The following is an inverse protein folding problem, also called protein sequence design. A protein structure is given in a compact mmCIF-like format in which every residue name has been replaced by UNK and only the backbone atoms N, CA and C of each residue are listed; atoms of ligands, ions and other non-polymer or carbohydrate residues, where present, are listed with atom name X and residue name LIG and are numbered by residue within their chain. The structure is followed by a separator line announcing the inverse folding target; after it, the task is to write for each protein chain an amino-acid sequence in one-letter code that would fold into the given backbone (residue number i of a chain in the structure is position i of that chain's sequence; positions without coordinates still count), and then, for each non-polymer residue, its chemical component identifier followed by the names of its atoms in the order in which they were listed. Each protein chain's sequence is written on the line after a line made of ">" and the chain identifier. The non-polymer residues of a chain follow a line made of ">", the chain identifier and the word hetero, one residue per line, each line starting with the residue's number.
data_IF_383611401831
#
_entry.id   IF_383611401831
#
_cell.length_a   1.000
_cell.length_b   1.000
_cell.length_c   1.000
_cell.angle_alpha   90.00
_cell.angle_beta   90.00
_cell.angle_gamma   90.00
#
_symmetry.space_group_name_H-M   'P 1'
#
loop_
_entity.id
_entity.type
_entity.pdbx_description
1 polymer ?
#
# COMPACT_ATOMS: atom_id res chain seq x y z
N UNK A 1 23.77 7.13 10.14
CA UNK A 1 22.95 6.48 8.89
C UNK A 1 22.04 6.66 8.66
N UNK A 2 21.92 7.84 7.60
CA UNK A 2 20.46 8.23 6.71
C UNK A 2 20.31 6.79 5.99
N UNK A 3 19.09 6.15 6.25
CA UNK A 3 18.43 5.20 5.80
C UNK A 3 17.54 5.85 4.62
N UNK A 4 17.85 6.70 3.73
CA UNK A 4 17.06 7.44 2.42
C UNK A 4 16.86 5.74 1.91
N UNK A 5 15.57 5.20 1.87
CA UNK A 5 15.32 3.96 0.69
C UNK A 5 14.93 4.29 -0.59
N UNK A 6 15.44 3.80 -1.44
CA UNK A 6 14.52 3.86 -2.79
C UNK A 6 13.58 3.56 -2.44
N UNK A 7 12.68 4.04 -3.83
CA UNK A 7 11.31 3.67 -4.02
C UNK A 7 10.93 1.92 -4.61
N UNK A 8 12.10 1.03 -4.96
CA UNK A 8 12.03 0.04 -5.81
C UNK A 8 12.48 -0.94 -4.29
N UNK A 9 12.91 -0.38 -3.35
CA UNK A 9 13.39 -1.40 -1.94
C UNK A 9 12.42 -1.45 -1.39
N UNK A 10 11.43 0.15 -0.70
CA UNK A 10 10.34 0.24 -0.09
C UNK A 10 9.35 -0.39 -1.12
N UNK A 11 9.24 -0.78 -2.14
CA UNK A 11 7.86 -1.77 -2.50
C UNK A 11 8.09 -2.79 -2.35
N UNK A 12 9.40 -3.09 -2.92
CA UNK A 12 9.70 -4.46 -2.73
C UNK A 12 9.39 -5.23 -1.37
N UNK A 13 9.52 -4.44 0.26
CA UNK A 13 9.55 -4.75 1.41
C UNK A 13 7.93 -4.89 1.53
N UNK A 14 7.25 -3.79 1.07
CA UNK A 14 5.40 -3.56 1.22
C UNK A 14 5.56 -4.76 0.47
N UNK A 15 5.87 -5.28 -1.30
CA UNK A 15 5.08 -6.14 -1.68
C UNK A 15 5.35 -7.48 -0.98
N UNK A 16 6.39 -7.76 -0.16
CA UNK A 16 6.93 -9.16 0.76
C UNK A 16 5.85 -9.31 1.49
N UNK A 17 5.34 -8.16 2.90
CA UNK A 17 4.41 -8.48 3.76
C UNK A 17 3.39 -8.12 3.48
N UNK A 18 2.67 -8.22 2.19
CA UNK A 18 1.57 -8.28 1.48
C UNK A 18 1.48 -9.64 0.87
N UNK A 19 2.59 -10.32 0.47
CA UNK A 19 2.65 -11.36 -0.10
C UNK A 19 2.55 -12.62 1.05
N UNK A 20 2.92 -12.42 1.82
CA UNK A 20 3.12 -13.16 3.13
C UNK A 20 2.35 -13.03 4.28
N UNK A 21 1.23 -12.08 3.75
CA UNK A 21 -0.15 -11.95 4.73
C UNK A 21 0.26 -11.41 6.02
N UNK A 22 1.84 -10.46 6.10
CA UNK A 22 1.87 -9.82 7.21
C UNK A 22 1.64 -8.74 7.46
N UNK A 23 0.25 -8.17 6.86
CA UNK A 23 -0.13 -7.08 6.39
C UNK A 23 -1.36 -7.46 5.63
N UNK A 24 -2.66 -7.23 5.90
CA UNK A 24 -3.28 -6.68 5.10
C UNK A 24 -3.38 -5.65 4.23
N UNK A 25 -3.81 -5.33 3.12
CA UNK A 25 -3.76 -4.64 2.07
C UNK A 25 -4.47 -3.63 2.28
N UNK A 26 -5.92 -3.35 2.67
CA UNK A 26 -6.89 -2.63 3.43
C UNK A 26 -5.95 -1.95 4.39
N UNK A 27 -5.63 -2.85 5.93
CA UNK A 27 -4.65 -2.01 6.30
C UNK A 27 -3.91 -0.94 6.20
N UNK A 28 -2.44 -1.50 5.14
CA UNK A 28 -1.71 -0.89 4.45
C UNK A 28 -2.12 0.45 3.97
N UNK A 29 -3.14 0.68 3.32
CA UNK A 29 -3.61 1.94 2.66
C UNK A 29 -4.16 2.52 3.40
N UNK A 30 -4.65 2.42 4.49
CA UNK A 30 -5.50 2.84 5.93
C UNK A 30 -4.55 3.72 6.40
N UNK A 31 -3.26 2.84 6.55
CA UNK A 31 -1.86 3.52 7.56
C UNK A 31 -1.18 4.27 6.67
N UNK A 32 -1.19 4.43 5.59
CA UNK A 32 -0.23 5.19 4.56
C UNK A 32 -1.02 6.21 4.15
N UNK A 33 -2.06 6.17 4.44
CA UNK A 33 -3.39 7.17 4.39
C UNK A 33 -3.31 8.20 5.68
N UNK A 34 -3.60 7.15 6.70
CA UNK A 34 -3.16 8.26 8.04
C UNK A 34 -2.09 8.81 8.42
N UNK A 35 -0.90 8.41 7.60
CA UNK A 35 0.77 8.84 8.19
C UNK A 35 0.67 10.20 7.13
N UNK A 36 0.02 9.88 5.74
CA UNK A 36 -0.07 11.19 4.94
C UNK A 36 -0.82 12.72 5.35
N UNK A 37 -1.76 11.87 5.87
CA UNK A 37 -3.33 12.92 6.43
C UNK A 37 -2.90 13.58 7.76
N UNK A 38 -1.73 13.11 8.78
CA UNK A 38 -2.13 13.58 10.05
C UNK A 38 -0.29 14.22 9.96
N UNK A 39 0.76 14.15 8.98
CA UNK A 39 1.88 14.93 9.01
C UNK A 39 1.70 16.05 7.30
N UNK A 40 0.30 16.26 7.03
CA UNK A 40 0.65 16.75 5.46
C UNK A 40 1.24 18.61 6.02
N UNK A 41 0.54 18.61 7.45
CA UNK A 41 0.55 20.46 7.87
C UNK A 41 2.06 20.52 8.28
N UNK A 42 2.91 19.34 8.43
CA UNK A 42 4.68 19.74 9.08
C UNK A 42 5.52 19.72 8.27
N UNK A 43 6.47 21.00 8.08
CA UNK A 43 7.09 20.91 6.81
C UNK A 43 8.39 19.59 6.85
N UNK A 44 8.18 19.61 7.67
CA UNK A 44 9.57 18.59 8.19
C UNK A 44 8.95 17.26 7.93
N UNK A 45 8.24 17.11 7.49
CA UNK A 45 7.65 15.30 6.87
C UNK A 45 7.38 15.44 5.39
N UNK A 46 8.16 16.44 4.51
CA UNK A 46 7.40 16.35 3.02
C UNK A 46 8.32 15.76 2.18
N UNK A 47 9.35 15.56 2.95
CA UNK A 47 10.31 14.14 1.84
C UNK A 47 9.53 12.72 2.12
N UNK A 48 9.36 12.86 3.41
CA UNK A 48 8.56 11.25 3.72
C UNK A 48 7.11 11.05 3.36
N UNK A 49 6.36 12.16 3.05
CA UNK A 49 4.88 12.24 2.88
C UNK A 49 4.92 11.92 1.33
N UNK A 50 5.75 12.65 0.24
CA UNK A 50 6.04 12.26 -1.07
C UNK A 50 6.34 10.55 -1.31
N UNK A 51 7.26 9.97 -0.23
CA UNK A 51 7.21 9.03 -0.54
C UNK A 51 6.29 7.90 -0.10
N UNK A 52 5.60 7.93 1.25
CA UNK A 52 4.51 7.64 1.33
C UNK A 52 3.34 7.76 0.39
N UNK A 53 3.53 9.04 -0.26
CA UNK A 53 2.36 8.92 -1.45
C UNK A 53 2.92 7.94 -2.95
N UNK A 54 3.84 7.62 -3.13
CA UNK A 54 4.34 7.23 -4.44
C UNK A 54 4.17 5.17 -3.64
N UNK A 55 4.37 5.25 -2.31
CA UNK A 55 4.06 3.77 -1.73
C UNK A 55 2.78 3.40 -1.97
N UNK A 56 1.96 4.77 -1.59
CA UNK A 56 0.73 4.39 -1.72
C UNK A 56 -0.52 4.03 -2.89
N UNK A 57 -0.11 4.25 -4.09
CA UNK A 57 -0.27 4.18 -5.59
C UNK A 57 0.35 2.57 -5.39
N UNK A 58 1.98 2.33 -5.16
CA UNK A 58 1.92 1.47 -5.75
C UNK A 58 0.92 -0.19 -5.21
N UNK A 59 0.38 0.21 -3.97
CA UNK A 59 -0.10 -0.71 -3.25
C UNK A 59 -1.51 -1.04 -3.52
N UNK A 60 -2.03 0.06 -4.23
CA UNK A 60 -3.43 0.46 -5.07
C UNK A 60 -3.65 -0.13 -6.42
N UNK A 61 -2.22 -0.46 -6.65
CA UNK A 61 -1.71 -1.02 -7.96
C UNK A 61 -2.20 -2.23 -7.76
N UNK A 62 -1.20 -2.58 -6.70
CA UNK A 62 -0.97 -4.42 -6.51
C UNK A 62 -2.73 -4.42 -6.16
N UNK A 63 -3.58 -4.15 -5.37
CA UNK A 63 -4.50 -4.53 -5.09
C UNK A 63 -5.77 -4.61 -6.09
N UNK A 64 -5.57 -3.76 -7.19
CA UNK A 64 -6.03 -4.06 -8.53
C UNK A 64 -5.11 -5.51 -9.18
N UNK A 65 -5.07 -5.67 -9.19
CA UNK A 65 -4.02 -6.82 -9.68
C UNK A 65 -4.06 -8.11 -9.11
N UNK A 66 -4.67 -8.28 -7.57
CA UNK A 66 -4.86 -9.36 -7.07
C UNK A 66 -6.26 -8.99 -7.49
N UNK A 67 -7.07 -8.63 -7.14
CA UNK A 67 -8.66 -8.52 -7.28
C UNK A 67 -9.09 -9.06 -8.68
N UNK A 68 -8.26 -8.91 -10.26
CA UNK A 68 -8.62 -9.13 -11.30
C UNK A 68 -7.94 -10.52 -11.13
N UNK A 69 -7.18 -11.23 -10.50
CA UNK A 69 -6.89 -12.92 -10.25
C UNK A 69 -8.19 -13.42 -9.51
N UNK A 70 -9.08 -12.59 -9.11
CA UNK A 70 -10.27 -13.54 -8.53
C UNK A 70 -11.18 -13.81 -9.66
N UNK A 71 -11.64 -14.84 -10.07
CA UNK A 71 -11.95 -15.04 -11.73
C UNK A 71 -13.38 -15.66 -10.32
N UNK A 72 -14.82 -14.99 -10.48
CA UNK A 72 -16.07 -15.41 -9.98
C UNK A 72 -16.70 -16.20 -11.23
N UNK A 73 -16.66 -17.95 -11.43
CA UNK A 73 -17.02 -18.84 -12.43
C UNK A 73 -18.31 -18.51 -12.03
N UNK A 74 -18.76 -18.24 -11.16
CA UNK A 74 -20.33 -17.61 -10.92
C UNK A 74 -21.54 -17.94 -9.85
N UNK A 75 -22.17 -16.86 -9.33
CA UNK A 75 -22.85 -16.72 -8.05
C UNK A 75 -23.95 -17.40 -8.60
N UNK A 76 -24.28 -18.32 -7.13
CA UNK A 76 -25.76 -19.27 -6.87
C UNK A 76 -26.35 -18.45 -5.79
N UNK A 77 -27.62 -18.45 -6.09
CA UNK A 77 -28.47 -17.75 -4.71
C UNK A 77 -29.33 -19.42 -5.21
N UNK A 78 -29.20 -19.50 -3.72
CA UNK A 78 -30.40 -20.58 -3.26
C UNK A 78 -31.91 -19.99 -2.88
N UNK A 79 -32.82 -20.38 -3.89
CA UNK A 79 -34.11 -19.63 -2.99
C UNK A 79 -34.41 -20.70 -2.54
#
# INVERSE_FOLDING_TARGET
>A
MELNLPAEERQQILGTALQNKTVEIHDLISFLNWLIQTRKTQSKYEVAISKWQEDLQFVKKFELEEREKVNIKGIFVKR
#
